data_IF_483794868335
#
_entry.id   IF_483794868335
#
_cell.length_a   1.000
_cell.length_b   1.000
_cell.length_c   1.000
_cell.angle_alpha   90.00
_cell.angle_beta   90.00
_cell.angle_gamma   90.00
#
_symmetry.space_group_name_H-M   'P 1'
#
loop_
_entity.id
_entity.type
_entity.pdbx_description
1 polymer ?
#
# COMPACT_ATOMS: atom_id res chain seq x y z
N UNK A 1 -51.71 32.30 -29.35
CA UNK A 1 -49.93 32.47 -28.56
C UNK A 1 -49.39 31.42 -28.53
N UNK A 2 -47.87 31.96 -29.56
CA UNK A 2 -47.12 30.97 -30.41
C UNK A 2 -46.04 30.18 -29.56
N UNK A 3 -45.96 28.74 -30.01
CA UNK A 3 -44.76 27.98 -29.30
C UNK A 3 -44.13 28.21 -29.79
N UNK A 4 -42.88 28.14 -29.08
CA UNK A 4 -41.19 28.56 -29.34
C UNK A 4 -40.68 27.17 -30.20
N UNK A 5 -40.28 26.85 -31.21
CA UNK A 5 -39.23 25.67 -31.82
C UNK A 5 -38.03 26.07 -31.83
N UNK A 6 -37.49 25.30 -30.84
CA UNK A 6 -35.66 25.51 -30.66
C UNK A 6 -35.36 24.62 -31.90
N UNK A 7 -35.43 25.40 -32.98
CA UNK A 7 -34.06 24.98 -33.65
C UNK A 7 -32.71 24.50 -33.07
N UNK A 8 -32.05 23.05 -33.61
CA UNK A 8 -30.59 22.56 -33.26
C UNK A 8 -30.41 22.82 -34.45
N UNK A 9 -29.55 23.74 -34.72
CA UNK A 9 -28.63 24.00 -35.84
C UNK A 9 -27.99 22.94 -36.30
N UNK A 10 -28.29 21.90 -37.20
CA UNK A 10 -27.27 20.81 -37.82
C UNK A 10 -26.25 21.44 -38.50
N UNK A 11 -25.41 20.96 -38.84
CA UNK A 11 -24.11 21.03 -40.15
C UNK A 11 -22.90 22.32 -39.60
N UNK A 12 -22.14 21.75 -38.81
CA UNK A 12 -20.79 22.15 -39.93
C UNK A 12 -20.24 20.92 -39.55
N UNK A 13 -19.77 20.12 -40.50
CA UNK A 13 -19.09 19.23 -40.79
C UNK A 13 -17.61 19.66 -41.13
N UNK A 14 -16.49 19.33 -40.41
CA UNK A 14 -15.22 19.25 -41.00
C UNK A 14 -14.57 17.82 -40.30
N UNK A 15 -14.41 17.03 -41.05
CA UNK A 15 -13.49 15.92 -40.99
C UNK A 15 -12.08 16.80 -40.50
N UNK A 16 -11.28 16.79 -39.28
CA UNK A 16 -10.21 17.22 -38.69
C UNK A 16 -9.40 16.06 -38.13
N UNK A 17 -9.13 14.97 -39.14
CA UNK A 17 -7.66 14.24 -38.87
C UNK A 17 -8.09 13.60 -37.56
N UNK A 18 -7.72 12.25 -37.19
CA UNK A 18 -7.26 11.86 -35.90
C UNK A 18 -5.72 12.30 -35.50
N UNK A 19 -5.70 12.73 -34.87
CA UNK A 19 -4.04 13.59 -35.12
C UNK A 19 -3.44 12.34 -34.02
N UNK A 20 -2.74 11.65 -34.77
CA UNK A 20 -1.94 10.97 -34.35
C UNK A 20 -0.82 12.04 -33.89
N UNK A 21 -0.35 12.85 -33.80
CA UNK A 21 0.45 13.75 -33.27
C UNK A 21 0.48 13.24 -32.15
N UNK A 22 1.64 12.88 -31.86
CA UNK A 22 2.43 12.44 -30.18
C UNK A 22 2.85 13.95 -29.94
N UNK A 23 1.79 14.76 -28.32
CA UNK A 23 2.48 15.81 -28.01
C UNK A 23 3.86 16.11 -27.68
N UNK A 24 4.39 17.21 -28.29
CA UNK A 24 5.57 17.18 -28.31
C UNK A 24 6.70 17.07 -27.20
N UNK A 25 6.05 16.46 -26.05
CA UNK A 25 6.99 16.68 -25.04
C UNK A 25 6.64 15.24 -24.41
N UNK A 26 5.62 14.48 -24.37
CA UNK A 26 5.13 13.43 -23.68
C UNK A 26 6.18 12.32 -24.22
N UNK A 27 6.44 11.60 -23.35
CA UNK A 27 7.77 10.28 -23.23
C UNK A 27 7.35 9.03 -22.64
N UNK A 28 7.08 8.12 -22.81
CA UNK A 28 6.61 7.19 -22.23
C UNK A 28 7.87 6.56 -21.29
N UNK A 29 7.05 7.08 -20.17
CA UNK A 29 8.37 6.11 -18.76
C UNK A 29 9.13 5.06 -19.67
N UNK A 30 8.70 3.86 -20.26
CA UNK A 30 9.40 2.73 -20.03
C UNK A 30 10.39 2.51 -21.08
N UNK A 31 10.57 3.02 -22.38
CA UNK A 31 12.18 3.50 -22.89
C UNK A 31 11.64 5.08 -23.34
N UNK A 32 13.04 5.92 -23.73
CA UNK A 32 13.01 7.19 -23.96
C UNK A 32 12.85 7.43 -25.54
N UNK A 33 13.11 6.36 -26.00
CA UNK A 33 12.51 5.82 -27.61
C UNK A 33 11.27 5.34 -27.98
N UNK A 34 10.30 4.95 -26.87
CA UNK A 34 8.86 4.71 -27.26
C UNK A 34 8.14 5.05 -28.40
N UNK A 35 7.62 4.84 -28.63
CA UNK A 35 6.93 5.08 -30.13
C UNK A 35 5.48 5.33 -30.22
N UNK A 36 4.99 4.25 -28.75
CA UNK A 36 3.79 4.18 -28.21
C UNK A 36 2.70 5.06 -28.44
N UNK A 37 1.35 5.58 -28.24
CA UNK A 37 0.62 6.54 -28.80
C UNK A 37 0.39 6.67 -26.91
N UNK A 38 -0.30 7.89 -25.89
CA UNK A 38 -0.13 8.25 -24.72
C UNK A 38 -1.84 7.77 -24.82
N UNK A 39 -1.35 6.73 -23.85
CA UNK A 39 -2.70 6.27 -23.23
C UNK A 39 -3.19 7.60 -22.21
N UNK A 40 -4.75 7.71 -22.27
CA UNK A 40 -5.88 8.79 -21.41
C UNK A 40 -6.07 8.66 -20.54
N UNK A 41 -6.39 9.08 -19.62
CA UNK A 41 -6.67 9.08 -18.15
C UNK A 41 -8.54 9.64 -18.37
N UNK A 42 -9.64 9.27 -17.26
CA UNK A 42 -10.88 9.78 -17.19
C UNK A 42 -10.83 11.28 -17.57
N UNK A 43 -9.70 12.00 -16.40
CA UNK A 43 -9.50 13.05 -16.44
C UNK A 43 -9.14 13.98 -18.05
N UNK A 44 -9.11 13.54 -18.96
CA UNK A 44 -8.36 14.00 -19.73
C UNK A 44 -7.03 14.25 -20.29
N UNK A 45 -6.02 13.88 -19.28
CA UNK A 45 -4.22 13.96 -18.95
C UNK A 45 -3.90 12.76 -19.50
N UNK A 46 -2.93 12.60 -19.55
CA UNK A 46 -1.79 11.64 -20.11
C UNK A 46 -1.46 10.35 -18.95
N UNK A 47 -1.37 9.33 -19.39
CA UNK A 47 -0.73 8.73 -18.05
C UNK A 47 0.70 8.65 -18.48
N UNK A 48 1.44 7.73 -17.48
CA UNK A 48 3.27 7.86 -17.47
C UNK A 48 3.46 6.98 -19.02
N UNK A 49 2.64 5.97 -19.17
CA UNK A 49 2.83 4.93 -20.18
C UNK A 49 1.89 4.90 -21.12
N UNK A 50 2.57 4.38 -22.42
CA UNK A 50 1.93 4.51 -23.71
C UNK A 50 0.79 2.95 -23.56
N UNK A 51 -0.09 3.28 -23.89
CA UNK A 51 -1.63 2.04 -24.19
C UNK A 51 -0.81 0.59 -24.27
N UNK A 52 0.25 0.42 -25.15
CA UNK A 52 0.95 -1.01 -24.92
C UNK A 52 1.93 -1.68 -23.81
N UNK A 53 2.64 -0.79 -23.39
CA UNK A 53 3.23 -0.58 -22.13
C UNK A 53 2.25 -0.81 -20.98
N UNK A 54 0.82 -0.25 -20.92
CA UNK A 54 0.16 -0.48 -19.75
C UNK A 54 -0.39 -1.98 -19.65
N UNK A 55 -0.83 -2.15 -21.18
CA UNK A 55 -1.10 -3.63 -21.29
C UNK A 55 -0.21 -4.61 -20.54
N UNK A 56 0.67 -4.95 -21.81
CA UNK A 56 2.05 -5.56 -21.37
C UNK A 56 2.13 -5.24 -19.49
N UNK A 57 2.06 -4.33 -18.50
CA UNK A 57 2.34 -4.20 -17.64
C UNK A 57 1.01 -5.15 -16.93
N UNK A 58 -0.43 -5.14 -17.23
CA UNK A 58 -1.36 -5.28 -16.88
C UNK A 58 -1.44 -7.44 -16.99
N UNK A 59 -0.88 -7.59 -18.58
CA UNK A 59 -0.50 -9.09 -18.52
C UNK A 59 0.38 -9.67 -18.02
N UNK A 60 1.86 -8.73 -17.46
CA UNK A 60 2.51 -9.09 -16.45
C UNK A 60 2.19 -9.60 -15.03
N UNK A 61 1.19 -8.79 -14.85
CA UNK A 61 0.74 -8.82 -13.14
C UNK A 61 -0.69 -10.14 -13.51
N UNK A 62 -1.38 -10.30 -14.07
CA UNK A 62 -2.06 -11.18 -13.99
C UNK A 62 -1.31 -12.36 -13.94
N UNK A 63 -0.10 -12.59 -15.45
CA UNK A 63 0.62 -14.02 -15.03
C UNK A 63 1.73 -13.73 -14.32
N UNK A 64 1.75 -12.95 -13.21
CA UNK A 64 2.42 -12.95 -11.84
C UNK A 64 1.62 -13.77 -11.08
N UNK A 65 0.27 -13.41 -10.85
CA UNK A 65 -0.63 -13.34 -9.68
C UNK A 65 -1.26 -14.88 -10.35
N UNK A 66 -1.15 -16.02 -11.38
CA UNK A 66 -1.69 -16.63 -12.05
C UNK A 66 -0.54 -17.60 -11.86
N UNK A 67 0.32 -17.11 -11.75
CA UNK A 67 1.77 -18.06 -11.53
C UNK A 67 2.31 -18.52 -10.08
N UNK A 68 1.18 -17.56 -9.03
CA UNK A 68 1.68 -17.53 -7.41
C UNK A 68 0.90 -19.10 -7.02
N UNK A 69 0.75 -19.47 -6.66
CA UNK A 69 0.53 -20.90 -5.55
C UNK A 69 -0.64 -20.32 -4.76
N UNK A 70 -1.67 -20.87 -4.66
CA UNK A 70 -2.35 -20.47 -3.81
C UNK A 70 -1.73 -20.95 -2.11
N UNK A 71 -1.73 -19.76 -1.06
CA UNK A 71 -1.04 -20.22 0.13
C UNK A 71 -2.56 -21.37 0.81
N UNK A 72 -1.82 -22.44 1.15
CA UNK A 72 -2.90 -23.39 2.20
C UNK A 72 -2.25 -22.65 3.65
N UNK A 73 -3.90 -22.45 3.97
CA UNK A 73 -3.45 -21.94 5.74
C UNK A 73 -4.77 -23.31 6.19
N UNK A 74 -4.14 -23.39 7.18
CA UNK A 74 -4.87 -24.65 7.86
C UNK A 74 -6.70 -24.29 8.59
N UNK A 75 -7.34 -25.16 8.89
CA UNK A 75 -9.34 -24.64 8.52
C UNK A 75 -9.34 -23.85 9.70
N UNK A 76 -8.34 -23.66 10.83
CA UNK A 76 -8.49 -22.58 11.76
C UNK A 76 -7.11 -21.57 12.16
N UNK A 77 -6.21 -21.89 11.29
CA UNK A 77 -4.87 -20.77 10.92
C UNK A 77 -5.18 -19.10 10.15
N UNK A 78 -4.50 -18.30 10.89
CA UNK A 78 -4.88 -17.22 10.62
C UNK A 78 -4.22 -17.00 9.20
N UNK A 79 -5.17 -16.33 7.91
CA UNK A 79 -4.86 -15.95 6.97
C UNK A 79 -3.81 -14.65 6.60
N UNK A 80 -3.03 -14.71 7.69
CA UNK A 80 -2.48 -13.55 7.25
C UNK A 80 -1.16 -13.88 6.41
N UNK A 81 -1.05 -12.83 5.15
CA UNK A 81 -0.46 -12.97 3.93
C UNK A 81 0.98 -13.79 4.01
N UNK A 82 2.15 -13.13 5.05
CA UNK A 82 3.35 -13.82 5.45
C UNK A 82 3.33 -14.80 5.96
N UNK A 83 2.23 -15.33 6.23
CA UNK A 83 2.03 -16.63 6.94
C UNK A 83 2.21 -16.90 8.48
N UNK A 84 0.93 -16.96 9.28
CA UNK A 84 0.96 -17.10 10.76
C UNK A 84 0.62 -18.15 11.02
N UNK A 85 1.58 -18.77 12.12
CA UNK A 85 1.14 -19.82 13.09
C UNK A 85 -0.01 -20.01 13.96
N UNK A 86 -0.37 -18.67 14.30
CA UNK A 86 -1.02 -18.56 15.36
C UNK A 86 -2.83 -18.87 14.65
N UNK A 87 -4.16 -19.14 15.74
CA UNK A 87 -5.26 -19.76 15.54
C UNK A 87 -5.88 -18.58 15.04
N UNK A 88 -7.44 -18.73 14.49
CA UNK A 88 -7.83 -17.46 14.08
C UNK A 88 -8.91 -16.91 15.13
N UNK A 89 -9.08 -15.73 15.51
CA UNK A 89 -9.62 -14.91 16.35
C UNK A 89 -11.15 -15.45 16.40
N UNK A 90 -12.11 -15.33 17.55
CA UNK A 90 -13.43 -15.51 17.84
C UNK A 90 -14.44 -14.51 17.44
N UNK A 91 -15.25 -14.11 16.62
CA UNK A 91 -16.30 -12.92 16.94
C UNK A 91 -17.11 -13.43 17.72
N UNK A 92 -17.71 -12.19 17.89
CA UNK A 92 -18.95 -12.24 19.60
C UNK A 92 -19.99 -13.13 19.10
N UNK A 93 -20.21 -13.48 17.81
CA UNK A 93 -20.98 -14.49 17.24
C UNK A 93 -20.49 -16.04 17.27
N UNK A 94 -19.44 -16.32 17.89
CA UNK A 94 -18.84 -17.26 17.61
C UNK A 94 -18.19 -17.76 16.24
N UNK A 95 -18.49 -17.27 15.52
CA UNK A 95 -17.69 -17.24 14.21
C UNK A 95 -15.84 -17.00 14.38
N UNK A 96 -15.06 -17.68 13.45
CA UNK A 96 -14.32 -17.29 13.19
C UNK A 96 -13.76 -16.06 12.34
N UNK A 97 -12.62 -14.80 13.24
CA UNK A 97 -12.39 -13.82 11.85
C UNK A 97 -11.40 -14.79 11.10
N UNK A 98 -10.83 -13.97 9.82
CA UNK A 98 -9.96 -14.16 8.73
C UNK A 98 -8.60 -14.50 9.73
N UNK A 99 -8.12 -13.75 10.65
CA UNK A 99 -6.83 -13.27 11.46
C UNK A 99 -6.66 -13.80 12.79
N UNK A 100 -5.57 -13.89 13.47
CA UNK A 100 -5.37 -13.88 14.94
C UNK A 100 -5.57 -12.65 15.53
N UNK A 101 -6.11 -12.66 17.22
CA UNK A 101 -6.25 -11.77 18.01
C UNK A 101 -5.03 -10.67 17.16
N UNK A 102 -3.92 -10.91 17.46
CA UNK A 102 -2.19 -10.01 17.04
C UNK A 102 -2.85 -9.05 15.83
N UNK A 103 -2.90 -9.87 14.60
CA UNK A 103 -2.37 -9.47 13.35
C UNK A 103 -4.45 -8.18 13.06
N UNK A 104 -5.03 -9.16 13.76
CA UNK A 104 -6.92 -8.44 14.12
C UNK A 104 -6.81 -6.95 15.02
N UNK A 105 -5.76 -7.02 15.72
CA UNK A 105 -5.49 -5.72 16.59
C UNK A 105 -4.92 -4.67 15.75
N UNK A 106 -3.57 -5.25 15.22
CA UNK A 106 -2.80 -4.60 14.39
C UNK A 106 -2.88 -3.82 13.28
N UNK A 107 -4.18 -4.62 12.46
CA UNK A 107 -4.99 -4.37 11.37
C UNK A 107 -5.80 -3.11 11.80
N UNK A 108 -6.50 -2.79 13.31
CA UNK A 108 -7.74 -2.02 13.57
C UNK A 108 -6.64 -0.98 13.75
N UNK A 109 -5.48 -0.88 14.68
CA UNK A 109 -4.55 0.04 15.23
C UNK A 109 -4.18 1.07 13.96
N UNK A 110 -3.48 0.33 12.76
CA UNK A 110 -3.62 0.70 11.39
C UNK A 110 -4.63 1.51 10.65
N UNK A 111 -5.91 0.85 10.98
CA UNK A 111 -6.92 2.02 10.17
C UNK A 111 -7.19 2.78 11.24
N UNK A 112 -7.07 2.70 12.54
CA UNK A 112 -7.20 3.97 13.67
C UNK A 112 -6.01 5.38 13.07
N UNK A 113 -5.21 5.12 12.70
CA UNK A 113 -3.56 5.76 12.41
C UNK A 113 -3.99 7.02 11.59
N UNK A 114 -4.56 6.04 10.00
CA UNK A 114 -4.66 6.00 9.11
C UNK A 114 -6.44 6.97 9.13
N UNK A 115 -7.03 6.65 9.39
CA UNK A 115 -8.37 7.26 9.63
C UNK A 115 -8.09 8.91 10.51
N UNK A 116 -7.29 8.89 11.68
CA UNK A 116 -6.95 10.07 12.24
C UNK A 116 -5.74 11.21 11.88
N UNK A 117 -4.89 10.40 10.82
CA UNK A 117 -4.51 11.54 9.65
C UNK A 117 -5.23 12.13 8.73
N UNK A 118 -6.55 11.75 8.36
CA UNK A 118 -7.20 11.93 7.22
C UNK A 118 -8.06 13.11 7.84
N UNK A 119 -8.66 12.69 9.35
CA UNK A 119 -9.06 13.49 10.02
C UNK A 119 -8.28 14.85 10.09
N UNK A 120 -7.31 14.95 10.74
CA UNK A 120 -6.69 15.88 11.30
C UNK A 120 -6.03 16.64 9.74
N UNK A 121 -5.68 16.26 8.80
CA UNK A 121 -5.56 17.19 7.23
C UNK A 121 -6.81 17.58 7.01
N UNK A 122 -8.31 17.03 7.02
CA UNK A 122 -9.59 17.67 6.97
C UNK A 122 -9.48 19.09 7.72
N UNK A 123 -8.98 18.59 8.87
CA UNK A 123 -9.28 19.87 9.69
C UNK A 123 -8.42 20.93 10.05
N UNK A 124 -7.20 20.90 9.01
CA UNK A 124 -6.23 21.28 8.55
C UNK A 124 -6.85 22.76 7.65
N UNK A 125 -7.29 21.58 6.17
CA UNK A 125 -7.84 22.16 5.33
C UNK A 125 -8.95 22.89 5.45
N UNK A 126 -9.98 22.88 6.84
CA UNK A 126 -11.23 23.42 7.22
C UNK A 126 -10.38 24.95 7.60
N UNK A 127 -9.48 24.87 8.58
CA UNK A 127 -8.52 25.46 9.25
C UNK A 127 -8.43 26.76 7.99
N UNK A 128 -7.44 26.46 7.22
CA UNK A 128 -7.14 27.04 5.82
C UNK A 128 -8.21 28.08 5.07
N UNK A 129 -9.43 27.11 4.79
CA UNK A 129 -11.10 27.35 4.60
C UNK A 129 -11.40 29.04 5.01
N UNK A 130 -11.14 28.92 6.19
CA UNK A 130 -11.91 30.05 7.29
C UNK A 130 -11.53 30.90 6.83
N UNK A 131 -12.28 32.02 6.47
CA UNK A 131 -12.28 33.85 5.89
C UNK A 131 -11.61 34.56 7.35
N UNK A 132 -10.06 35.09 7.28
CA UNK A 132 -9.62 35.94 8.47
C UNK A 132 -10.60 36.77 8.27
N UNK A 133 -11.46 36.87 9.49
CA UNK A 133 -12.47 37.82 9.59
C UNK A 133 -14.11 37.31 10.72
N UNK A 134 -13.50 37.33 12.12
CA UNK A 134 -14.58 36.88 12.93
C UNK A 134 -14.29 37.24 14.23
N UNK A 135 -14.06 38.30 15.34
CA UNK A 135 -14.30 37.95 16.74
C UNK A 135 -15.47 37.71 17.26
N UNK A 136 -15.44 36.42 17.06
CA UNK A 136 -16.33 35.01 17.67
C UNK A 136 -15.05 34.81 19.04
N UNK A 137 -16.22 35.04 20.36
CA UNK A 137 -15.01 34.73 21.45
C UNK A 137 -15.62 33.34 22.10
N UNK A 138 -14.68 32.64 21.45
CA UNK A 138 -15.25 31.16 21.43
C UNK A 138 -15.34 30.66 22.80
N UNK A 139 -16.15 30.33 23.77
CA UNK A 139 -16.42 29.66 25.28
C UNK A 139 -15.69 27.94 25.11
N UNK A 140 -14.76 27.83 24.98
CA UNK A 140 -14.24 26.50 24.58
C UNK A 140 -13.54 26.43 26.62
N UNK A 141 -14.48 25.14 27.06
CA UNK A 141 -14.07 24.95 28.19
C UNK A 141 -13.12 23.92 28.34
N UNK A 142 -12.31 24.49 29.16
CA UNK A 142 -11.20 23.54 29.87
C UNK A 142 -11.19 22.23 29.72
N UNK A 143 -11.51 20.97 29.36
CA UNK A 143 -11.93 19.51 28.99
C UNK A 143 -10.71 18.88 28.00
N UNK A 144 -9.65 19.94 27.43
CA UNK A 144 -9.72 19.11 25.66
C UNK A 144 -7.98 19.12 25.92
N UNK A 145 -7.38 19.21 26.98
CA UNK A 145 -5.82 19.14 26.91
C UNK A 145 -5.16 17.71 27.62
N UNK A 146 -5.78 17.36 28.08
CA UNK A 146 -5.57 15.55 28.60
C UNK A 146 -5.69 14.69 27.79
N UNK A 147 -5.73 14.36 26.83
CA UNK A 147 -5.99 13.12 25.71
C UNK A 147 -5.04 12.57 24.86
N UNK A 148 -4.00 13.74 24.93
CA UNK A 148 -2.76 13.82 24.16
C UNK A 148 -1.23 13.40 24.46
N UNK A 149 -1.71 13.08 25.50
CA UNK A 149 -0.54 12.45 26.35
C UNK A 149 -0.43 10.83 26.99
N UNK A 150 -1.24 10.24 26.40
CA UNK A 150 -1.47 8.59 26.27
C UNK A 150 -1.12 8.06 25.62
N UNK A 151 -1.25 8.48 24.27
CA UNK A 151 -1.29 8.03 22.85
C UNK A 151 0.83 7.86 22.88
N UNK A 152 1.56 8.48 22.89
CA UNK A 152 2.78 8.66 23.33
C UNK A 152 3.54 7.24 23.90
N UNK A 153 2.81 7.15 25.31
CA UNK A 153 3.49 6.15 26.03
C UNK A 153 3.16 4.87 25.95
N UNK A 154 2.19 4.37 24.53
CA UNK A 154 1.61 3.11 24.71
C UNK A 154 2.43 3.00 22.73
N UNK A 155 2.64 3.69 22.51
CA UNK A 155 3.58 3.99 21.14
C UNK A 155 5.18 3.64 21.46
N UNK A 156 5.34 3.84 22.42
CA UNK A 156 6.69 3.28 22.39
C UNK A 156 7.30 2.04 23.04
N UNK A 157 6.24 1.81 24.13
CA UNK A 157 6.41 0.24 24.46
C UNK A 157 6.37 -0.56 23.01
N UNK A 158 5.16 -0.86 22.53
CA UNK A 158 4.86 -1.38 21.23
C UNK A 158 6.11 -0.94 19.80
N UNK A 159 6.78 -0.14 19.91
CA UNK A 159 8.00 0.11 18.84
C UNK A 159 9.46 -0.54 19.66
N UNK A 160 9.49 -0.66 20.83
CA UNK A 160 10.84 -1.76 21.38
C UNK A 160 10.35 -2.71 21.54
N UNK A 161 9.16 -3.47 21.52
CA UNK A 161 8.78 -4.72 21.44
C UNK A 161 9.28 -5.30 19.70
N UNK A 162 8.99 -4.56 18.95
CA UNK A 162 9.67 -4.44 16.97
C UNK A 162 10.92 -4.69 16.47
N UNK A 163 11.76 -3.26 17.42
CA UNK A 163 12.64 -3.75 17.48
C UNK A 163 13.71 -4.93 18.06
N UNK A 164 13.25 -5.46 19.77
CA UNK A 164 13.55 -6.33 20.08
C UNK A 164 13.52 -7.64 19.38
N UNK A 165 12.22 -8.05 18.64
CA UNK A 165 11.82 -8.31 17.59
C UNK A 165 12.80 -9.11 16.90
N UNK A 166 13.30 -7.59 15.90
CA UNK A 166 14.31 -8.19 14.49
C UNK A 166 15.50 -8.28 14.96
N UNK A 167 15.96 -7.38 16.35
CA UNK A 167 17.19 -7.57 16.34
C UNK A 167 16.82 -9.45 17.14
N UNK A 168 16.61 -10.18 17.84
CA UNK A 168 16.15 -11.60 17.90
C UNK A 168 16.41 -12.17 16.19
N UNK A 169 15.57 -11.55 15.51
CA UNK A 169 15.29 -12.65 14.45
C UNK A 169 16.58 -12.46 13.62
N UNK A 170 17.27 -11.35 13.28
CA UNK A 170 18.63 -10.89 12.90
C UNK A 170 19.78 -11.93 13.83
N UNK A 171 19.40 -11.80 15.24
CA UNK A 171 20.66 -12.89 15.87
C UNK A 171 20.53 -14.59 15.27
N UNK A 172 19.39 -14.58 15.14
CA UNK A 172 19.07 -16.05 14.59
C UNK A 172 19.39 -16.49 13.50
N UNK A 173 19.62 -15.15 12.19
CA UNK A 173 20.17 -15.49 10.87
C UNK A 173 21.74 -15.65 11.48
N UNK A 174 22.09 -14.81 12.05
CA UNK A 174 23.48 -14.87 11.94
C UNK A 174 24.11 -15.99 12.74
N UNK A 175 23.57 -16.40 13.52
CA UNK A 175 23.55 -17.68 14.00
C UNK A 175 23.81 -19.02 13.49
N UNK A 176 22.61 -18.89 12.65
CA UNK A 176 22.63 -20.02 11.65
C UNK A 176 23.47 -20.00 10.43
N UNK A 177 24.07 -18.58 9.92
CA UNK A 177 24.75 -18.42 8.94
C UNK A 177 25.84 -19.11 9.54
N UNK A 178 26.58 -18.79 10.86
CA UNK A 178 27.79 -19.40 11.65
C UNK A 178 27.74 -20.88 11.81
N UNK A 179 26.79 -21.64 12.39
CA UNK A 179 26.54 -23.04 12.37
C UNK A 179 26.64 -23.36 11.19
N UNK A 180 25.94 -22.79 9.52
CA UNK A 180 26.30 -23.63 8.40
C UNK A 180 27.60 -23.94 8.41
N UNK A 181 27.99 -22.22 8.24
CA UNK A 181 30.05 -21.93 8.26
C UNK A 181 30.87 -23.11 8.93
N UNK A 182 30.27 -23.15 10.22
CA UNK A 182 31.32 -24.22 11.10
C UNK A 182 30.98 -24.95 10.29
N UNK A 183 29.47 -25.92 10.19
CA UNK A 183 29.45 -27.13 9.13
C UNK A 183 30.31 -27.89 8.48
N UNK A 184 30.17 -26.53 7.09
CA UNK A 184 31.12 -26.48 6.38
C UNK A 184 32.54 -26.83 6.64
N UNK A 185 33.02 -26.10 7.29
CA UNK A 185 34.17 -26.55 7.78
C UNK A 185 35.07 -27.68 8.53
N UNK A 186 33.80 -28.48 9.00
CA UNK A 186 33.67 -29.88 9.43
C UNK A 186 34.04 -30.76 8.55
N UNK A 187 33.34 -30.21 7.26
CA UNK A 187 33.10 -31.22 6.38
C UNK A 187 34.36 -31.04 4.93
N UNK A 188 35.04 -29.98 5.46
CA UNK A 188 36.31 -29.66 4.84
C UNK A 188 37.31 -30.24 5.41
N UNK A 189 37.40 -30.20 6.41
CA UNK A 189 38.42 -30.81 7.40
C UNK A 189 38.42 -32.39 7.37
N UNK A 190 37.53 -32.75 7.16
CA UNK A 190 37.08 -34.31 7.13
C UNK A 190 37.84 -35.15 5.93
N UNK A 191 37.53 -34.13 4.56
CA UNK A 191 37.82 -34.57 3.07
C UNK A 191 39.60 -34.13 3.40
N UNK A 192 39.98 -32.93 3.89
CA UNK A 192 41.25 -32.68 3.77
C UNK A 192 42.47 -34.00 4.71
N UNK A 193 41.88 -34.52 5.93
CA UNK A 193 42.47 -35.52 6.08
C UNK A 193 42.55 -36.86 5.81
N UNK A 194 41.34 -37.32 5.48
CA UNK A 194 40.99 -38.33 4.40
C UNK A 194 41.87 -38.29 3.30
N UNK A 195 41.98 -37.34 2.88
CA UNK A 195 43.32 -36.86 1.62
C UNK A 195 44.66 -36.79 1.80
N UNK A 196 44.76 -37.08 2.95
CA UNK A 196 46.22 -36.58 3.56
C UNK A 196 47.16 -38.20 3.82
N UNK A 197 46.68 -39.51 3.50
CA UNK A 197 47.45 -40.76 3.37
C UNK A 197 47.87 -40.95 1.73
#
# INVERSE_FOLDING_TARGET
>A
MTRANFRVDTETHTELYGTTARPPHWQCRFTTNCQGKPAIKRDGGYQSMCEYHREYQRQKIAERHAAKTPKDFGPTQCRYPAGCGKERALKKTGVLHNYCEFHRQRLNEIQRRRQNRERALKREEARRRQPVGGSGRSKDTFRSRCRDQDDTNYTLCGLAEINIAGEEETLRRTEADKRFKETCAAIWAAHTSLNSY
#
